data_IF_231241158232
#
_entry.id   IF_231241158232
#
_cell.length_a   1.000
_cell.length_b   1.000
_cell.length_c   1.000
_cell.angle_alpha   90.00
_cell.angle_beta   90.00
_cell.angle_gamma   90.00
#
_symmetry.space_group_name_H-M   'P 1'
#
loop_
_entity.id
_entity.type
_entity.pdbx_description
1 polymer ?
#
# COMPACT_ATOMS: atom_id res chain seq x y z
N UNK A 1 -16.56 -13.66 17.44
CA UNK A 1 -16.38 -14.63 18.10
C UNK A 1 -15.07 -14.20 18.75
N UNK A 2 -15.19 -14.83 20.88
CA UNK A 2 -14.50 -14.19 21.24
C UNK A 2 -13.13 -15.14 21.08
N UNK A 3 -11.80 -14.37 21.61
CA UNK A 3 -10.65 -14.70 21.86
C UNK A 3 -10.37 -16.49 22.63
N UNK A 4 -11.39 -16.61 23.58
CA UNK A 4 -11.22 -17.93 24.46
C UNK A 4 -12.40 -19.18 23.57
N UNK A 5 -13.46 -18.16 22.64
CA UNK A 5 -14.29 -19.34 21.92
C UNK A 5 -13.71 -19.99 21.04
N UNK A 6 -12.64 -19.21 20.54
CA UNK A 6 -11.76 -19.61 19.24
C UNK A 6 -10.55 -20.68 19.66
N UNK A 7 -9.88 -20.31 20.71
CA UNK A 7 -8.89 -20.76 21.16
C UNK A 7 -9.88 -22.67 21.82
N UNK A 8 -11.06 -22.28 22.86
CA UNK A 8 -11.51 -23.93 22.95
C UNK A 8 -12.16 -24.68 21.59
N UNK A 9 -12.11 -24.03 20.68
CA UNK A 9 -12.57 -24.55 19.33
C UNK A 9 -11.80 -25.42 19.06
N UNK A 10 -10.40 -24.57 18.61
CA UNK A 10 -9.24 -25.56 18.10
C UNK A 10 -8.82 -26.26 19.36
N UNK A 11 -9.17 -26.05 20.45
CA UNK A 11 -8.78 -27.12 21.52
C UNK A 11 -9.38 -28.90 21.68
N UNK A 12 -10.42 -28.06 20.96
CA UNK A 12 -11.36 -29.62 20.48
C UNK A 12 -11.22 -30.14 18.89
N UNK A 13 -10.48 -29.69 18.56
CA UNK A 13 -10.26 -30.56 17.09
C UNK A 13 -9.37 -31.53 17.11
N UNK A 14 -10.08 -32.55 16.62
CA UNK A 14 -8.78 -33.81 16.42
C UNK A 14 -7.02 -33.67 15.93
N UNK A 15 -6.45 -34.46 16.22
CA UNK A 15 -5.08 -34.16 16.29
C UNK A 15 -4.97 -33.79 14.87
N UNK A 16 -5.69 -34.76 13.94
CA UNK A 16 -5.42 -34.68 12.12
C UNK A 16 -5.71 -33.16 11.92
N UNK A 17 -6.78 -32.85 12.65
CA UNK A 17 -7.74 -31.39 11.91
C UNK A 17 -6.81 -30.38 12.42
N UNK A 18 -6.12 -30.26 12.98
CA UNK A 18 -4.76 -29.17 14.11
C UNK A 18 -4.00 -29.50 13.46
N UNK A 19 -2.79 -30.75 12.80
CA UNK A 19 -2.28 -30.63 11.47
C UNK A 19 -2.77 -29.94 10.09
N UNK A 20 -3.63 -30.71 9.83
CA UNK A 20 -4.25 -30.06 8.65
C UNK A 20 -4.28 -28.42 8.91
N UNK A 21 -5.02 -28.01 9.77
CA UNK A 21 -4.80 -26.34 9.93
C UNK A 21 -3.13 -25.48 9.96
N UNK A 22 -2.40 -26.18 11.03
CA UNK A 22 -1.23 -26.02 10.56
C UNK A 22 -0.73 -25.64 9.18
N UNK A 23 -0.83 -26.69 8.67
CA UNK A 23 -0.51 -27.19 7.12
C UNK A 23 -0.54 -25.90 6.26
N UNK A 24 -2.21 -25.69 6.36
CA UNK A 24 -2.64 -24.23 5.27
C UNK A 24 -1.78 -23.62 6.03
N UNK A 25 -1.83 -22.96 7.55
CA UNK A 25 -1.27 -21.63 7.98
C UNK A 25 0.41 -21.50 7.34
N UNK A 26 0.87 -22.45 7.72
CA UNK A 26 2.28 -22.72 6.66
C UNK A 26 1.97 -22.28 5.49
N UNK A 27 1.37 -23.12 4.58
CA UNK A 27 0.98 -22.79 3.18
C UNK A 27 0.94 -21.80 2.67
N UNK A 28 -0.40 -20.74 3.45
CA UNK A 28 -0.53 -19.60 3.41
C UNK A 28 0.93 -18.30 3.41
N UNK A 29 1.49 -18.49 4.57
CA UNK A 29 2.25 -17.76 5.03
C UNK A 29 3.34 -17.76 3.25
N UNK A 30 3.99 -19.13 2.85
CA UNK A 30 4.55 -19.38 1.47
C UNK A 30 3.90 -18.82 0.73
N UNK A 31 2.20 -18.66 0.76
CA UNK A 31 2.49 -17.83 -0.68
C UNK A 31 2.09 -16.44 -1.06
N UNK A 32 1.78 -15.93 0.04
CA UNK A 32 2.19 -14.29 1.03
C UNK A 32 3.30 -13.95 0.26
N UNK A 33 4.38 -14.71 0.92
CA UNK A 33 5.89 -14.47 1.00
C UNK A 33 5.88 -14.42 -1.04
N UNK A 34 5.38 -15.40 -1.41
CA UNK A 34 6.14 -15.59 -2.77
C UNK A 34 4.73 -14.47 -3.92
N UNK A 35 3.69 -14.29 -3.04
CA UNK A 35 3.15 -12.73 -3.65
C UNK A 35 3.76 -11.28 -3.39
N UNK A 36 4.30 -11.52 -2.48
CA UNK A 36 5.50 -10.11 -2.13
C UNK A 36 6.50 -10.03 -3.24
N UNK A 37 7.14 -11.02 -3.25
CA UNK A 37 8.31 -11.42 -4.04
C UNK A 37 7.59 -10.82 -5.87
N UNK A 38 6.58 -11.61 -6.26
CA UNK A 38 6.71 -10.94 -7.30
C UNK A 38 5.99 -9.56 -7.08
N UNK A 39 5.27 -9.18 -6.59
CA UNK A 39 4.45 -8.00 -6.36
C UNK A 39 5.80 -6.85 -6.59
N UNK A 40 7.04 -7.17 -5.87
CA UNK A 40 8.05 -6.64 -5.54
C UNK A 40 8.83 -6.25 -6.72
N UNK A 41 8.93 -7.22 -7.50
CA UNK A 41 9.67 -7.51 -8.83
C UNK A 41 8.81 -6.94 -9.73
N UNK A 42 7.61 -6.77 -10.22
CA UNK A 42 6.95 -5.68 -11.04
C UNK A 42 6.85 -4.27 -10.60
N UNK A 43 6.89 -4.13 -9.43
CA UNK A 43 7.42 -2.44 -8.88
C UNK A 43 8.22 -1.91 -9.79
N UNK A 44 9.40 -2.90 -9.27
CA UNK A 44 11.05 -2.63 -9.45
C UNK A 44 10.77 -2.40 -11.00
N UNK A 45 10.20 -3.30 -11.93
CA UNK A 45 10.79 -3.47 -12.99
C UNK A 45 10.05 -2.12 -13.58
N UNK A 46 8.35 -1.68 -13.16
CA UNK A 46 7.78 -0.52 -13.58
C UNK A 46 8.50 1.35 -13.38
N UNK A 47 9.65 0.71 -11.81
CA UNK A 47 10.28 2.23 -11.75
C UNK A 47 11.08 1.69 -12.60
N UNK A 48 12.04 1.01 -13.31
CA UNK A 48 13.18 1.45 -13.83
C UNK A 48 12.73 1.74 -15.69
N UNK A 49 11.88 1.31 -15.91
CA UNK A 49 11.49 1.07 -17.51
C UNK A 49 10.56 2.76 -16.97
N UNK A 50 10.48 3.77 -15.55
CA UNK A 50 9.92 4.99 -16.00
C UNK A 50 8.42 5.05 -15.97
N UNK A 51 7.82 3.74 -16.09
CA UNK A 51 6.01 3.34 -16.42
C UNK A 51 5.16 3.80 -14.97
N UNK A 52 5.88 3.39 -13.97
CA UNK A 52 4.96 3.75 -12.58
C UNK A 52 4.51 5.06 -12.19
N UNK A 53 5.46 5.90 -12.82
CA UNK A 53 4.57 7.24 -12.76
C UNK A 53 5.11 7.72 -13.60
N UNK A 54 4.80 8.39 -15.41
CA UNK A 54 5.48 8.97 -16.10
C UNK A 54 5.37 10.25 -15.47
N UNK A 55 6.56 10.82 -15.68
CA UNK A 55 7.23 12.07 -15.64
C UNK A 55 7.19 12.85 -17.05
N UNK A 56 6.77 14.02 -16.66
CA UNK A 56 6.21 15.23 -18.19
C UNK A 56 4.70 14.90 -18.35
N UNK A 57 4.11 14.35 -17.98
CA UNK A 57 2.66 14.20 -18.17
C UNK A 57 2.02 15.16 -17.70
N UNK A 58 0.85 15.93 -18.80
CA UNK A 58 0.38 17.40 -18.66
C UNK A 58 -1.04 16.68 -16.99
N UNK A 59 -0.94 17.94 -16.45
CA UNK A 59 -2.17 17.63 -15.65
C UNK A 59 -3.79 18.13 -15.95
N UNK A 60 -3.88 16.49 -16.75
CA UNK A 60 -5.13 16.31 -17.11
C UNK A 60 -5.87 15.39 -16.26
N UNK A 61 -7.26 15.64 -16.28
CA UNK A 61 -8.27 14.41 -15.56
C UNK A 61 -7.67 12.96 -15.80
N UNK A 62 -7.49 12.35 -16.89
CA UNK A 62 -7.22 11.27 -16.92
C UNK A 62 -5.73 10.24 -16.76
N UNK A 63 -4.78 12.08 -16.62
CA UNK A 63 -3.69 11.22 -15.97
C UNK A 63 -3.81 11.19 -14.66
N UNK A 64 -4.43 11.73 -14.04
CA UNK A 64 -4.44 12.40 -12.45
C UNK A 64 -5.40 10.99 -12.17
N UNK A 65 -6.41 10.58 -12.84
CA UNK A 65 -6.97 9.17 -12.83
C UNK A 65 -5.67 8.17 -12.66
N UNK A 66 -4.99 7.79 -13.53
CA UNK A 66 -3.80 6.90 -13.59
C UNK A 66 -2.54 6.87 -12.31
N UNK A 67 -2.62 7.97 -11.94
CA UNK A 67 -2.22 8.28 -10.55
C UNK A 67 -2.92 7.34 -9.24
N UNK A 68 -3.94 8.00 -9.35
CA UNK A 68 -5.14 7.40 -8.16
C UNK A 68 -5.26 5.86 -8.44
N UNK A 69 -5.24 5.12 -9.73
CA UNK A 69 -5.31 3.95 -9.94
C UNK A 69 -4.11 3.60 -9.67
N UNK A 70 -2.56 3.45 -9.92
CA UNK A 70 -1.17 2.95 -9.48
C UNK A 70 -1.77 2.93 -7.58
N UNK A 71 -1.85 4.08 -7.26
CA UNK A 71 -1.86 4.21 -5.86
C UNK A 71 -3.26 2.80 -5.56
N UNK A 72 -4.20 2.74 -6.04
CA UNK A 72 -5.26 2.17 -5.49
C UNK A 72 -4.63 0.04 -5.77
N UNK A 73 -3.66 0.13 -7.14
CA UNK A 73 -3.07 -1.14 -7.51
C UNK A 73 -2.06 -1.44 -6.40
N UNK A 74 -1.59 -0.72 -5.69
CA UNK A 74 -0.77 -0.88 -4.12
C UNK A 74 -1.77 -1.17 -3.05
N UNK A 75 -2.76 -0.73 -2.89
CA UNK A 75 -3.86 -0.86 -1.74
C UNK A 75 -4.23 -2.37 -1.70
N UNK A 76 -5.04 -2.68 -2.65
CA UNK A 76 -4.82 -4.06 -3.60
C UNK A 76 -4.13 -5.26 -3.12
N UNK A 77 -2.82 -5.04 -3.43
CA UNK A 77 -1.76 -5.64 -3.48
C UNK A 77 -1.60 -5.61 -1.80
N UNK A 78 -1.34 -4.79 -0.83
CA UNK A 78 -1.11 -4.76 0.30
C UNK A 78 -2.22 -5.61 1.14
N UNK A 79 -3.68 -5.47 0.46
CA UNK A 79 -4.53 -6.17 0.98
C UNK A 79 -4.56 -7.75 0.67
N UNK A 80 -3.94 -7.90 -0.40
CA UNK A 80 -4.09 -9.40 -0.82
C UNK A 80 -2.68 -10.40 -0.11
N UNK A 81 -1.28 -9.67 -0.07
CA UNK A 81 -0.36 -9.35 0.70
C UNK A 81 -0.79 -9.64 2.52
N UNK A 82 -1.44 -8.83 2.97
CA UNK A 82 -2.17 -8.63 4.47
C UNK A 82 -0.84 -8.18 5.32
N UNK A 83 -0.35 -7.14 3.99
CA UNK A 83 0.70 -6.04 4.85
C UNK A 83 1.17 -4.78 4.42
N UNK A 84 1.61 -3.37 4.90
CA UNK A 84 1.61 -2.19 3.97
C UNK A 84 3.02 -2.03 3.21
N UNK A 85 4.17 -3.27 3.76
CA UNK A 85 4.87 -3.11 2.87
C UNK A 85 5.23 -2.58 1.39
N UNK A 86 4.38 -2.81 1.00
CA UNK A 86 4.17 -2.46 -0.73
C UNK A 86 3.66 -1.22 -0.91
N UNK A 87 2.92 -0.61 0.33
CA UNK A 87 2.49 0.78 -0.05
C UNK A 87 3.54 1.79 0.43
N UNK A 88 4.55 1.52 1.81
CA UNK A 88 4.98 2.25 2.97
C UNK A 88 6.58 2.26 1.51
N UNK A 89 6.79 0.69 0.65
CA UNK A 89 8.06 0.91 -0.10
C UNK A 89 7.69 1.47 -1.67
N UNK A 90 7.22 1.68 -2.60
CA UNK A 90 6.15 2.35 -3.67
C UNK A 90 5.26 2.73 -3.66
N UNK A 91 4.39 3.49 -2.56
CA UNK A 91 3.53 4.63 -2.77
C UNK A 91 4.61 5.44 -1.78
N UNK A 92 4.34 5.36 -0.84
CA UNK A 92 5.55 6.46 0.45
C UNK A 92 6.81 7.01 0.30
N UNK A 93 7.19 5.83 0.24
CA UNK A 93 8.84 5.80 -0.72
C UNK A 93 8.81 6.57 -1.95
N UNK A 94 8.28 6.15 -2.84
CA UNK A 94 8.06 7.43 -4.19
C UNK A 94 7.91 8.58 -3.94
N UNK A 95 7.30 8.74 -2.84
CA UNK A 95 6.81 10.47 -2.74
C UNK A 95 8.18 11.55 -1.76
N UNK A 96 8.65 10.23 -1.46
CA UNK A 96 9.86 10.65 -0.72
C UNK A 96 11.09 10.85 -1.68
N UNK A 97 10.73 10.40 -2.38
CA UNK A 97 11.91 10.84 -3.76
C UNK A 97 12.14 11.98 -3.93
N UNK A 98 13.49 12.38 -4.46
CA UNK A 98 13.76 13.93 -4.34
C UNK A 98 12.82 14.58 -5.78
N UNK A 99 12.38 13.40 -6.88
CA UNK A 99 11.48 13.91 -7.97
C UNK A 99 10.29 13.25 -7.66
N UNK A 100 9.75 12.71 -7.10
CA UNK A 100 8.68 11.76 -6.73
C UNK A 100 7.24 12.80 -6.72
N UNK A 101 7.20 13.73 -6.57
CA UNK A 101 6.23 15.01 -6.37
C UNK A 101 6.27 15.60 -7.95
N UNK A 102 7.30 16.16 -8.68
CA UNK A 102 7.60 16.24 -9.67
C UNK A 102 7.09 15.49 -10.72
N UNK A 103 7.11 13.50 -10.37
CA UNK A 103 6.51 12.27 -11.26
C UNK A 103 5.06 12.59 -11.55
N UNK A 104 4.34 12.74 -10.26
CA UNK A 104 3.05 13.01 -10.30
C UNK A 104 2.41 13.89 -11.56
N UNK A 105 1.03 13.51 -12.15
CA UNK A 105 0.39 14.03 -12.95
C UNK A 105 -0.30 15.69 -12.26
N UNK A 106 -0.28 15.72 -11.20
CA UNK A 106 -0.46 17.12 -10.89
C UNK A 106 0.22 17.22 -10.07
N UNK A 107 0.93 18.22 -9.61
CA UNK A 107 2.19 19.14 -8.69
C UNK A 107 0.80 19.90 -7.50
N UNK A 108 -0.11 19.99 -7.83
CA UNK A 108 -0.89 20.44 -6.72
C UNK A 108 -1.47 19.35 -5.93
N UNK A 109 -0.62 19.03 -4.92
CA UNK A 109 -0.63 17.88 -4.02
C UNK A 109 -2.98 17.84 -3.18
N UNK A 110 -3.21 19.09 -2.90
CA UNK A 110 -4.00 18.98 -2.14
C UNK A 110 -5.63 18.26 -3.18
N UNK A 111 -5.28 18.06 -4.66
CA UNK A 111 -6.34 17.16 -5.49
C UNK A 111 -6.06 15.46 -4.82
N UNK A 112 -4.89 14.88 -4.72
CA UNK A 112 -4.87 13.38 -3.97
C UNK A 112 -5.18 13.67 -2.55
N UNK A 113 -4.82 14.89 -1.78
CA UNK A 113 -5.76 14.58 -0.39
C UNK A 113 -7.64 14.52 -0.28
N UNK A 114 -8.04 15.34 -1.44
CA UNK A 114 -9.22 15.49 -1.65
C UNK A 114 -9.70 13.75 -2.19
N UNK A 115 -8.72 13.12 -3.35
CA UNK A 115 -9.08 11.96 -4.05
C UNK A 115 -9.10 10.61 -3.20
N UNK A 116 -8.55 10.91 -2.20
CA UNK A 116 -8.27 9.87 -0.99
C UNK A 116 -9.18 10.37 0.34
N UNK A 117 -9.28 11.15 0.23
CA UNK A 117 -10.89 11.53 1.70
C UNK A 117 -11.59 10.84 0.77
N UNK A 118 -12.28 11.10 -0.47
CA UNK A 118 -12.98 10.83 -1.04
C UNK A 118 -13.40 8.95 -1.18
N UNK A 119 -12.30 8.18 -1.73
CA UNK A 119 -12.07 6.70 -1.64
C UNK A 119 -12.01 6.36 -0.04
N UNK A 120 -11.66 7.37 0.83
CA UNK A 120 -12.03 6.56 2.70
C UNK A 120 -13.62 6.61 2.83
N UNK A 121 -14.13 7.60 2.54
CA UNK A 121 -15.54 7.67 2.28
C UNK A 121 -16.20 6.89 1.55
N UNK A 122 -16.45 6.59 0.75
CA UNK A 122 -16.92 5.23 -0.13
C UNK A 122 -16.35 3.80 0.12
N UNK A 123 -14.88 3.58 0.45
CA UNK A 123 -14.65 2.74 1.13
C UNK A 123 -15.32 2.16 2.41
N UNK A 124 -15.49 0.02 2.20
CA UNK A 124 -16.67 -0.24 3.25
C UNK A 124 -15.46 -1.40 4.15
N UNK A 125 -14.05 -1.45 3.70
CA UNK A 125 -13.26 -2.34 4.27
C UNK A 125 -12.56 -1.16 5.18
N UNK A 126 -12.52 -1.69 6.61
CA UNK A 126 -11.21 -1.20 7.91
C UNK A 126 -9.86 -1.31 7.40
N UNK A 127 -9.67 -2.41 6.80
CA UNK A 127 -8.36 -1.86 6.43
C UNK A 127 -7.91 -1.47 4.96
N UNK A 128 -8.82 -1.74 4.18
CA UNK A 128 -8.20 -0.90 3.37
C UNK A 128 -8.66 1.25 3.69
N UNK A 129 -9.84 1.57 4.15
CA UNK A 129 -9.84 2.68 4.87
C UNK A 129 -7.99 2.87 5.34
N UNK A 130 -7.43 2.56 6.03
CA UNK A 130 -6.23 2.79 6.99
C UNK A 130 -5.31 2.76 5.85
N UNK A 131 -5.22 2.22 4.73
CA UNK A 131 -4.14 2.26 3.70
C UNK A 131 -4.63 3.75 3.04
N UNK A 132 -5.49 4.07 2.25
CA UNK A 132 -6.22 5.12 2.39
C UNK A 132 -5.75 6.42 2.58
N UNK A 133 -6.18 6.12 4.28
CA UNK A 133 -5.35 7.22 5.33
C UNK A 133 -3.87 7.44 5.42
N UNK A 134 -3.53 6.27 4.88
CA UNK A 134 -1.44 6.88 5.30
C UNK A 134 -1.45 7.55 4.03
N UNK A 135 -2.11 7.24 2.90
CA UNK A 135 -1.55 8.22 1.12
C UNK A 135 -2.03 9.71 1.34
N UNK A 136 -3.36 9.66 2.13
CA UNK A 136 -3.82 11.00 2.81
C UNK A 136 -3.07 11.89 2.95
N UNK A 137 -3.12 11.07 4.49
CA UNK A 137 -2.02 12.07 5.29
C UNK A 137 -0.53 11.90 4.78
N UNK A 138 -0.27 11.39 3.98
CA UNK A 138 1.42 11.56 3.74
C UNK A 138 1.28 13.34 2.45
N UNK A 139 0.26 13.06 1.63
CA UNK A 139 -0.23 14.27 1.30
C UNK A 139 -0.22 14.95 1.54
N UNK A 140 -1.02 14.64 2.77
CA UNK A 140 -1.60 15.94 3.49
C UNK A 140 0.11 17.13 4.34
N UNK A 141 0.85 15.82 4.67
CA UNK A 141 2.16 16.13 5.48
C UNK A 141 2.76 17.06 4.31
N UNK A 142 2.51 16.63 2.96
CA UNK A 142 3.56 17.33 1.60
C UNK A 142 3.01 18.90 1.44
N UNK A 143 1.77 19.01 1.52
CA UNK A 143 0.84 20.92 1.66
C UNK A 143 1.27 21.19 2.94
N UNK A 144 1.68 21.00 3.98
CA UNK A 144 1.70 21.54 4.96
C UNK A 144 3.59 21.98 5.23
N UNK A 145 3.71 20.85 5.05
CA UNK A 145 5.82 20.70 4.89
C UNK A 145 6.36 20.12 3.85
N UNK A 146 6.44 20.72 2.52
CA UNK A 146 6.76 20.09 1.39
C UNK A 146 8.34 19.33 1.37
N UNK A 147 9.31 19.42 2.77
CA UNK A 147 10.64 18.89 2.69
C UNK A 147 10.06 18.08 3.96
N UNK A 148 9.03 17.66 4.28
CA UNK A 148 8.81 16.45 5.63
C UNK A 148 9.23 15.01 5.32
N UNK A 149 9.26 14.84 3.90
CA UNK A 149 9.51 13.10 3.60
C UNK A 149 10.85 13.17 3.25
N UNK A 150 11.63 13.53 2.43
CA UNK A 150 12.94 13.73 2.77
C UNK A 150 13.82 13.81 3.46
N UNK A 151 13.40 14.08 5.03
CA UNK A 151 14.14 14.27 5.45
C UNK A 151 14.20 12.96 6.64
N UNK A 152 12.84 12.30 6.82
CA UNK A 152 12.71 10.94 7.21
C UNK A 152 13.28 9.31 6.26
N UNK A 153 14.04 9.85 4.91
CA UNK A 153 14.86 8.68 4.60
C UNK A 153 16.21 8.16 4.74
N UNK A 154 16.56 9.14 5.45
CA UNK A 154 17.64 8.86 6.33
C UNK A 154 17.80 7.71 7.44
N UNK A 155 16.80 7.56 8.26
CA UNK A 155 16.22 6.62 9.20
C UNK A 155 16.36 5.05 8.78
N UNK A 156 18.02 4.62 8.73
CA UNK A 156 17.89 3.47 8.54
C UNK A 156 17.63 2.57 9.60
N UNK A 157 16.57 1.85 9.37
CA UNK A 157 15.88 0.88 9.97
C UNK A 157 16.63 -0.06 10.01
N UNK A 158 17.59 -0.66 10.99
CA UNK A 158 18.33 -1.87 11.32
C UNK A 158 17.15 -3.02 11.59
#
# INVERSE_FOLDING_TARGET
MSRKGYQNFVRRLSGRKKQEVEVVIKQMAIARDKYKKIINEYYTQRDKEGSLFLAGRSPTKENFKEDIANYDEMVEHCLRAGDAEILYKWGLGFLAKQNGIKKLASQDVIYYVKAFQRLIDESTHTTERIYMTLLRDAFAELVTNPNALIKNSKMNFR
#
